data_IF_205526341400
#
_entry.id   IF_205526341400
#
_cell.length_a   1.000
_cell.length_b   1.000
_cell.length_c   1.000
_cell.angle_alpha   90.00
_cell.angle_beta   90.00
_cell.angle_gamma   90.00
#
_symmetry.space_group_name_H-M   'P 1'
#
loop_
_entity.id
_entity.type
_entity.pdbx_description
1 polymer ?
#
# COMPACT_ATOMS: atom_id res chain seq x y z
N UNK A 1 -26.37 11.84 17.11
CA UNK A 1 -25.27 11.09 16.08
C UNK A 1 -24.09 11.86 16.15
N UNK A 2 -22.95 10.92 15.79
CA UNK A 2 -21.50 12.16 15.84
C UNK A 2 -21.91 12.70 14.23
N UNK A 3 -21.44 13.51 14.37
CA UNK A 3 -21.34 14.07 12.37
C UNK A 3 -22.41 14.16 12.02
N UNK A 4 -23.03 14.22 10.57
CA UNK A 4 -23.99 14.80 9.88
C UNK A 4 -24.97 13.99 9.37
N UNK A 5 -23.90 12.60 10.01
CA UNK A 5 -24.58 10.92 9.57
C UNK A 5 -24.81 10.62 8.34
N UNK A 6 -23.68 11.56 7.25
CA UNK A 6 -23.80 11.18 5.84
C UNK A 6 -22.27 10.14 5.85
N UNK A 7 -22.13 9.18 5.01
CA UNK A 7 -20.50 8.32 4.70
C UNK A 7 -20.34 8.41 3.32
N UNK A 8 -19.31 8.82 3.05
CA UNK A 8 -18.78 9.03 1.35
C UNK A 8 -17.79 8.18 1.35
N UNK A 9 -17.83 7.40 -0.02
CA UNK A 9 -17.50 6.11 -0.49
C UNK A 9 -16.36 6.73 -1.44
N UNK A 10 -15.06 6.46 -1.16
CA UNK A 10 -14.48 7.60 -2.71
C UNK A 10 -13.99 6.33 -3.13
N UNK A 11 -13.82 6.56 -4.46
CA UNK A 11 -13.07 5.84 -6.03
C UNK A 11 -11.90 5.20 -5.42
N UNK A 12 -10.95 5.78 -4.34
CA UNK A 12 -9.83 4.88 -3.88
C UNK A 12 -10.30 3.78 -2.90
N UNK A 13 -11.27 2.81 -2.68
CA UNK A 13 -12.01 2.48 -1.28
C UNK A 13 -11.62 2.42 -0.24
N UNK A 14 -11.77 4.09 -0.05
CA UNK A 14 -11.83 4.59 1.45
C UNK A 14 -13.41 5.09 1.87
N UNK A 15 -13.43 5.16 3.18
CA UNK A 15 -14.73 6.38 3.60
C UNK A 15 -14.40 7.16 4.04
N UNK A 16 -15.15 8.32 3.78
CA UNK A 16 -14.93 9.82 4.47
C UNK A 16 -16.03 10.24 5.53
N UNK A 17 -16.03 10.37 6.48
CA UNK A 17 -16.79 10.57 7.90
C UNK A 17 -16.41 12.27 8.28
N UNK A 18 -17.61 12.83 8.05
CA UNK A 18 -17.93 14.46 7.69
C UNK A 18 -18.26 15.08 9.80
N UNK A 19 -17.74 16.42 9.53
CA UNK A 19 -18.53 17.24 10.46
C UNK A 19 -18.92 16.31 11.85
N UNK A 20 -17.32 15.88 12.03
CA UNK A 20 -16.58 14.83 13.36
C UNK A 20 -16.04 16.18 14.24
N UNK A 21 -16.22 16.24 15.35
CA UNK A 21 -15.64 17.45 16.53
C UNK A 21 -14.30 15.99 17.21
N UNK A 22 -13.01 16.85 17.67
CA UNK A 22 -12.04 16.17 18.27
C UNK A 22 -12.76 14.72 19.05
N UNK A 23 -13.48 15.15 19.82
CA UNK A 23 -13.65 13.74 20.98
C UNK A 23 -14.43 12.52 20.04
N UNK A 24 -15.56 13.00 19.09
CA UNK A 24 -15.94 12.11 17.71
C UNK A 24 -14.83 11.76 17.29
N UNK A 25 -14.21 12.10 16.65
CA UNK A 25 -13.25 11.51 16.23
C UNK A 25 -12.21 10.38 16.86
N UNK A 26 -12.25 10.59 18.01
CA UNK A 26 -11.22 9.77 18.67
C UNK A 26 -12.32 8.50 19.25
N UNK A 27 -13.10 8.90 19.87
CA UNK A 27 -14.10 7.75 19.84
C UNK A 27 -13.98 6.95 18.58
N UNK A 28 -14.31 7.50 17.99
CA UNK A 28 -15.04 6.98 15.87
C UNK A 28 -13.59 5.95 15.75
N UNK A 29 -12.23 6.54 16.30
CA UNK A 29 -11.51 5.84 15.29
C UNK A 29 -11.53 4.79 15.82
N UNK A 30 -11.61 4.27 17.52
CA UNK A 30 -11.05 3.41 18.27
C UNK A 30 -12.16 2.31 17.88
N UNK A 31 -13.44 2.42 17.38
CA UNK A 31 -14.48 1.82 17.30
C UNK A 31 -14.33 0.61 15.50
N UNK A 32 -13.41 2.52 14.77
CA UNK A 32 -13.51 1.62 13.06
C UNK A 32 -12.24 0.82 13.45
N UNK A 33 -11.34 0.91 14.08
CA UNK A 33 -10.01 0.01 14.22
C UNK A 33 -10.61 -1.22 14.41
N UNK A 34 -11.28 -1.15 15.59
CA UNK A 34 -11.79 -2.71 16.66
C UNK A 34 -12.52 -3.14 15.17
N UNK A 35 -12.95 -2.54 14.30
CA UNK A 35 -13.38 -3.30 12.99
C UNK A 35 -12.87 -3.84 11.69
N UNK A 36 -11.83 -3.52 12.20
CA UNK A 36 -10.52 -3.48 11.07
C UNK A 36 -10.56 -2.38 10.38
N UNK A 37 -11.01 -1.35 9.99
CA UNK A 37 -10.59 -0.10 9.46
C UNK A 37 -9.37 0.63 10.02
N UNK A 38 -8.47 0.95 8.85
CA UNK A 38 -7.62 1.69 8.91
C UNK A 38 -7.76 3.24 8.78
N UNK A 39 -7.59 3.62 10.44
CA UNK A 39 -7.56 5.11 10.70
C UNK A 39 -6.33 5.60 11.36
N UNK A 40 -5.61 4.74 11.39
CA UNK A 40 -3.83 5.35 11.68
C UNK A 40 -2.76 5.76 10.23
N UNK A 41 -3.03 7.01 10.72
CA UNK A 41 -2.10 7.65 9.38
C UNK A 41 -0.78 7.25 9.02
N UNK A 42 0.18 6.50 9.83
CA UNK A 42 0.83 5.67 9.85
C UNK A 42 1.34 3.92 9.31
N UNK A 43 -0.11 3.74 9.13
CA UNK A 43 -0.58 2.13 8.56
C UNK A 43 0.19 2.38 7.22
N UNK A 44 0.65 0.77 7.18
CA UNK A 44 1.28 0.24 5.84
C UNK A 44 0.41 0.14 4.84
N UNK A 45 -0.63 0.39 4.84
CA UNK A 45 -1.91 0.57 4.27
C UNK A 45 -2.19 1.93 3.58
N UNK A 46 -1.35 3.19 4.24
CA UNK A 46 -1.55 4.40 3.82
C UNK A 46 -1.25 4.51 1.67
N UNK A 47 -1.75 4.95 1.39
CA UNK A 47 -0.96 4.93 -0.30
C UNK A 47 -1.27 3.87 -1.21
N UNK A 48 -1.10 2.71 -0.51
CA UNK A 48 -2.13 1.22 -1.08
C UNK A 48 -3.20 0.73 -2.19
N UNK A 49 -3.11 0.86 -3.23
CA UNK A 49 -3.80 0.60 -4.02
C UNK A 49 -3.62 -1.05 -4.98
N UNK A 50 -5.41 -1.28 -5.66
CA UNK A 50 -5.03 -2.42 -6.38
C UNK A 50 -5.84 -2.64 -7.12
N UNK A 51 -5.91 -3.14 -8.67
CA UNK A 51 -6.88 -3.67 -9.36
C UNK A 51 -7.52 -4.62 -9.01
N UNK A 52 -8.65 -5.38 -9.58
CA UNK A 52 -9.65 -6.43 -8.90
C UNK A 52 -8.40 -7.63 -8.81
N UNK A 53 -7.21 -7.88 -9.79
CA UNK A 53 -6.52 -8.92 -9.40
C UNK A 53 -7.64 -10.56 -9.73
N UNK A 54 -6.98 -12.08 -9.61
CA UNK A 54 -7.65 -13.00 -9.59
C UNK A 54 -8.28 -12.80 -8.16
N UNK A 55 -8.93 -13.48 -8.07
CA UNK A 55 -10.14 -14.20 -9.11
C UNK A 55 -11.11 -13.43 -9.57
N UNK A 56 -11.15 -11.77 -9.54
CA UNK A 56 -11.94 -11.05 -10.00
C UNK A 56 -11.87 -10.11 -11.26
N UNK A 57 -10.89 -10.90 -12.08
CA UNK A 57 -10.44 -10.68 -13.49
C UNK A 57 -9.54 -11.59 -14.05
N UNK A 58 -10.14 -12.37 -14.81
CA UNK A 58 -9.66 -13.60 -16.02
C UNK A 58 -8.01 -13.10 -16.60
N UNK A 59 -8.30 -11.67 -16.86
CA UNK A 59 -6.62 -11.26 -17.39
C UNK A 59 -5.74 -10.76 -16.16
N UNK A 60 -5.82 -11.25 -14.75
CA UNK A 60 -4.63 -11.16 -13.98
C UNK A 60 -4.17 -12.27 -13.69
N UNK A 61 -2.72 -12.56 -13.68
CA UNK A 61 -1.97 -12.88 -13.06
C UNK A 61 -1.83 -13.27 -11.91
N UNK A 62 -1.90 -12.50 -10.93
CA UNK A 62 -1.78 -12.25 -9.26
C UNK A 62 -3.23 -12.20 -8.71
N UNK A 63 -3.08 -12.34 -7.43
CA UNK A 63 -4.21 -12.14 -6.64
C UNK A 63 -3.52 -10.84 -5.76
N UNK A 64 -3.90 -9.29 -6.73
CA UNK A 64 -3.03 -8.79 -5.94
C UNK A 64 -3.91 -7.49 -4.82
N UNK A 65 -5.03 -8.08 -4.77
CA UNK A 65 -5.88 -7.77 -3.43
C UNK A 65 -4.85 -8.13 -2.45
N UNK A 66 -4.83 -9.75 -2.25
CA UNK A 66 -4.09 -10.70 -0.72
C UNK A 66 -2.47 -9.86 -0.68
N UNK A 67 -2.23 -9.75 -2.44
CA UNK A 67 -0.85 -9.38 -2.22
C UNK A 67 -0.58 -8.19 -1.45
N UNK A 68 -1.34 -6.99 -1.79
CA UNK A 68 -1.45 -5.67 -1.79
C UNK A 68 -1.02 -6.03 0.21
N UNK A 69 -2.35 -6.65 0.56
CA UNK A 69 -2.60 -7.00 1.86
C UNK A 69 -1.46 -7.37 2.37
N UNK A 70 -0.93 -8.44 2.01
CA UNK A 70 0.35 -9.23 2.88
C UNK A 70 1.43 -8.49 3.06
N UNK A 71 1.64 -7.17 1.86
CA UNK A 71 2.69 -6.32 1.67
C UNK A 71 2.70 -4.99 2.42
N UNK A 72 1.08 -4.78 2.89
CA UNK A 72 0.95 -3.81 3.65
C UNK A 72 1.00 -4.28 5.09
N UNK A 73 1.31 -5.37 5.73
CA UNK A 73 1.30 -6.20 6.75
C UNK A 73 0.23 -6.49 7.92
N UNK A 74 -0.94 -6.80 6.87
CA UNK A 74 -2.44 -7.77 6.98
C UNK A 74 -1.52 -9.22 6.83
N UNK A 75 -1.99 -9.84 8.33
CA UNK A 75 -2.46 -11.09 8.22
C UNK A 75 -0.99 -11.89 8.73
N UNK A 76 0.09 -11.52 9.57
CA UNK A 76 1.09 -12.29 9.92
C UNK A 76 2.03 -11.41 11.23
N UNK A 77 1.58 -11.97 12.28
CA UNK A 77 2.64 -11.30 13.52
C UNK A 77 3.48 -10.03 13.79
N UNK A 78 4.02 -9.59 15.37
CA UNK A 78 4.28 -8.23 14.86
C UNK A 78 5.08 -7.65 14.14
N UNK A 79 4.46 -6.07 13.97
CA UNK A 79 5.37 -5.17 13.17
C UNK A 79 7.13 -5.81 13.32
N UNK A 80 8.27 -6.71 12.72
CA UNK A 80 9.32 -6.76 13.00
C UNK A 80 10.27 -5.15 13.20
N UNK A 81 10.00 -4.76 14.66
CA UNK A 81 11.01 -3.64 15.24
C UNK A 81 12.58 -3.61 14.82
N UNK A 82 12.87 -3.84 13.25
CA UNK A 82 13.68 -3.83 12.33
C UNK A 82 13.90 -1.94 12.72
N UNK A 83 15.08 -1.85 13.12
CA UNK A 83 15.27 -1.33 14.27
C UNK A 83 14.94 0.49 13.10
N UNK A 84 13.63 1.00 13.71
CA UNK A 84 13.45 2.21 13.15
C UNK A 84 13.83 3.71 13.48
N UNK A 85 15.21 3.34 12.83
CA UNK A 85 16.00 4.68 13.08
C UNK A 85 15.57 5.82 11.93
N UNK A 86 14.34 5.97 11.94
CA UNK A 86 13.64 6.84 11.42
C UNK A 86 12.40 7.19 12.20
N UNK A 87 11.52 8.05 12.54
CA UNK A 87 10.94 7.72 13.51
C UNK A 87 9.68 8.08 12.67
N UNK A 88 7.70 8.36 12.89
CA UNK A 88 6.98 8.04 12.30
C UNK A 88 7.07 8.55 10.66
N UNK A 89 6.52 7.82 9.66
CA UNK A 89 6.55 8.22 8.67
C UNK A 89 5.27 8.34 7.97
N UNK A 90 5.25 9.58 8.06
CA UNK A 90 4.18 10.35 7.50
C UNK A 90 3.79 10.15 5.98
N UNK A 91 2.47 9.93 5.38
CA UNK A 91 2.03 9.79 3.99
C UNK A 91 2.78 10.25 2.96
N UNK A 92 3.58 11.80 3.61
CA UNK A 92 4.75 12.48 2.56
C UNK A 92 6.10 11.71 2.59
N UNK A 93 6.52 10.95 3.26
CA UNK A 93 7.16 10.16 3.26
C UNK A 93 7.69 8.78 2.54
N UNK A 94 6.21 8.67 1.89
CA UNK A 94 6.13 7.45 1.08
C UNK A 94 5.42 7.42 0.04
N UNK A 95 5.86 7.05 -1.27
CA UNK A 95 5.11 7.18 -2.60
C UNK A 95 3.88 6.21 -2.68
N UNK A 96 2.65 6.53 -2.81
CA UNK A 96 1.66 5.89 -3.33
C UNK A 96 2.30 4.71 -3.74
N UNK A 97 1.63 3.09 -3.84
CA UNK A 97 2.00 2.07 -4.63
C UNK A 97 0.08 1.31 -5.32
N UNK A 98 0.69 1.15 -6.32
CA UNK A 98 -0.49 0.79 -7.06
C UNK A 98 -0.20 -1.21 -7.77
N UNK A 99 -0.88 -1.87 -7.19
CA UNK A 99 -0.30 -3.44 -7.60
C UNK A 99 -1.70 -3.89 -8.66
N UNK A 100 -1.02 -4.33 -9.54
CA UNK A 100 -1.82 -4.70 -10.65
C UNK A 100 -1.25 -5.87 -11.34
N UNK A 101 -2.63 -6.60 -11.31
CA UNK A 101 -2.63 -8.29 -11.98
C UNK A 101 -2.44 -8.48 -13.42
N UNK A 102 -2.18 -7.51 -14.24
CA UNK A 102 -1.77 -7.63 -15.67
C UNK A 102 -0.83 -5.92 -15.76
N UNK A 103 -0.36 -6.15 -17.28
CA UNK A 103 0.12 -4.88 -17.85
C UNK A 103 -0.84 -4.08 -17.82
N UNK A 104 -2.40 -4.44 -17.74
CA UNK A 104 -3.62 -2.96 -18.03
C UNK A 104 -3.48 -1.86 -17.10
N UNK A 105 -3.14 -2.37 -15.94
CA UNK A 105 -2.76 -1.47 -14.49
C UNK A 105 -4.39 -0.50 -14.26
N UNK A 106 -5.77 -1.53 -14.24
CA UNK A 106 -6.58 -0.75 -14.07
C UNK A 106 -6.72 -0.18 -12.73
N UNK A 107 -6.73 1.23 -12.87
CA UNK A 107 -7.59 2.19 -11.57
C UNK A 107 -6.51 2.44 -10.83
N UNK A 108 -5.11 2.24 -11.56
CA UNK A 108 -3.63 3.24 -11.50
C UNK A 108 -4.31 4.73 -11.16
N UNK A 109 -3.68 5.21 -9.53
CA UNK A 109 -3.48 6.59 -9.18
C UNK A 109 -3.12 7.48 -10.26
N UNK A 110 -3.47 8.61 -11.03
CA UNK A 110 -2.50 9.76 -11.26
C UNK A 110 -0.86 10.15 -10.59
N UNK A 111 -0.39 10.45 -11.49
CA UNK A 111 1.00 10.71 -10.88
C UNK A 111 1.55 10.13 -10.25
N UNK A 112 3.14 10.48 -9.28
CA UNK A 112 4.23 9.15 -9.03
C UNK A 112 3.37 8.38 -8.06
N UNK A 113 3.53 7.13 -8.69
CA UNK A 113 3.20 5.59 -7.66
C UNK A 113 4.27 4.81 -8.35
N UNK A 114 4.24 4.10 -7.17
CA UNK A 114 5.28 2.84 -7.44
C UNK A 114 3.94 1.59 -7.79
N UNK A 115 4.11 1.25 -9.29
CA UNK A 115 3.92 0.01 -9.88
C UNK A 115 4.15 -1.29 -9.73
N UNK A 116 3.41 -2.04 -8.76
CA UNK A 116 4.10 -3.62 -9.25
C UNK A 116 2.74 -4.30 -9.97
N UNK A 117 3.63 -4.48 -10.82
CA UNK A 117 2.98 -5.25 -12.25
C UNK A 117 3.23 -6.35 -11.99
N UNK A 118 1.79 -7.67 -12.14
CA UNK A 118 2.65 -9.30 -12.46
C UNK A 118 2.75 -9.25 -13.73
N UNK A 119 3.58 -9.97 -14.48
CA UNK A 119 3.65 -10.54 -15.68
C UNK A 119 3.66 -12.39 -15.85
N UNK A 120 4.13 -12.60 -16.64
CA UNK A 120 4.83 -13.89 -16.75
C UNK A 120 5.60 -14.46 -16.30
N UNK A 121 6.45 -13.59 -15.65
CA UNK A 121 7.78 -14.47 -14.89
C UNK A 121 8.18 -13.53 -13.93
N UNK A 122 6.63 -12.83 -13.01
CA UNK A 122 6.98 -12.10 -11.84
C UNK A 122 6.04 -10.96 -11.39
N UNK A 123 6.71 -10.42 -10.44
CA UNK A 123 6.42 -9.10 -10.00
C UNK A 123 7.34 -8.24 -10.59
N UNK A 124 6.87 -7.30 -11.87
CA UNK A 124 8.12 -6.19 -11.99
C UNK A 124 7.23 -4.70 -11.05
N UNK A 125 8.35 -4.04 -10.58
CA UNK A 125 8.16 -3.29 -9.54
C UNK A 125 9.15 -2.14 -10.48
N UNK A 126 8.71 -0.83 -10.04
CA UNK A 126 8.49 0.27 -10.91
C UNK A 126 8.48 1.47 -10.61
N UNK A 127 9.36 2.50 -10.72
CA UNK A 127 8.60 3.63 -10.69
C UNK A 127 9.27 5.01 -11.71
N UNK A 128 8.52 5.65 -12.51
CA UNK A 128 8.23 6.14 -13.84
C UNK A 128 9.63 6.94 -13.98
N UNK A 129 10.80 7.30 -12.89
CA UNK A 129 12.09 7.91 -13.15
C UNK A 129 13.08 7.18 -12.69
N UNK A 130 13.10 6.15 -12.21
CA UNK A 130 13.57 5.02 -11.53
C UNK A 130 14.35 3.68 -12.05
N UNK A 131 14.39 2.90 -11.76
CA UNK A 131 15.45 1.86 -11.51
C UNK A 131 13.96 0.57 -11.80
N UNK A 132 13.86 -0.37 -12.45
CA UNK A 132 13.01 -1.27 -12.64
C UNK A 132 13.51 -2.62 -11.71
N UNK A 133 12.78 -2.99 -10.55
CA UNK A 133 13.34 -4.45 -10.34
C UNK A 133 12.25 -5.68 -10.79
N UNK A 134 12.52 -7.03 -10.87
CA UNK A 134 12.08 -7.80 -10.85
C UNK A 134 12.05 -9.43 -9.77
N UNK A 135 11.23 -9.46 -9.46
CA UNK A 135 10.88 -10.33 -8.58
C UNK A 135 9.57 -11.60 -8.61
N UNK A 136 10.59 -12.64 -9.32
CA UNK A 136 10.31 -13.66 -10.32
C UNK A 136 9.44 -14.70 -8.83
N UNK A 137 8.88 -14.89 -10.12
CA UNK A 137 7.76 -16.49 -9.12
C UNK A 137 8.78 -17.70 -8.71
N UNK A 138 7.76 -18.04 -7.67
CA UNK A 138 9.26 -18.73 -7.19
C UNK A 138 9.41 -20.33 -8.36
N UNK A 139 10.24 -20.86 -7.84
CA UNK A 139 10.50 -21.89 -8.68
C UNK A 139 9.53 -23.23 -8.50
N UNK A 140 8.41 -23.73 -9.12
CA UNK A 140 7.56 -24.58 -9.21
C UNK A 140 6.44 -24.29 -8.75
N UNK A 141 6.13 -22.44 -9.08
CA UNK A 141 5.03 -22.52 -8.84
C UNK A 141 3.79 -22.87 -9.71
N UNK A 142 2.83 -23.27 -9.47
CA UNK A 142 1.17 -24.44 -10.26
C UNK A 142 1.12 -23.04 -11.16
N UNK A 143 0.34 -23.69 -11.59
CA UNK A 143 -0.57 -22.67 -13.05
C UNK A 143 -2.06 -22.36 -12.10
N UNK A 144 -2.44 -21.56 -11.53
CA UNK A 144 -3.77 -21.56 -10.42
C UNK A 144 -2.68 -21.08 -8.94
N UNK A 145 -1.96 -21.39 -8.45
CA UNK A 145 -1.20 -21.44 -7.34
C UNK A 145 -0.82 -19.98 -7.33
N UNK A 146 -1.40 -18.73 -6.97
CA UNK A 146 -1.50 -17.56 -7.34
C UNK A 146 -0.21 -16.85 -6.15
N UNK A 147 0.79 -15.91 -6.73
CA UNK A 147 1.62 -15.36 -6.20
C UNK A 147 2.37 -16.02 -5.19
N UNK A 148 3.06 -16.98 -5.66
CA UNK A 148 4.02 -17.89 -5.24
C UNK A 148 5.04 -16.97 -5.39
N UNK A 149 6.08 -16.13 -4.53
CA UNK A 149 7.27 -15.17 -4.70
C UNK A 149 7.57 -15.47 -3.25
N UNK A 150 9.21 -15.07 -3.77
CA UNK A 150 10.15 -14.38 -1.97
C UNK A 150 9.40 -13.29 -1.67
N UNK A 151 8.78 -13.29 -0.87
CA UNK A 151 8.07 -12.39 0.39
C UNK A 151 9.19 -11.23 0.76
N UNK A 152 9.85 -12.00 1.99
CA UNK A 152 10.89 -11.12 2.23
C UNK A 152 11.47 -10.11 1.25
N UNK A 153 11.93 -10.65 -0.03
CA UNK A 153 12.58 -9.65 -1.29
C UNK A 153 11.44 -9.02 -1.58
N UNK A 154 10.08 -9.56 -1.88
CA UNK A 154 9.15 -8.37 -2.42
C UNK A 154 8.88 -6.89 -1.63
N UNK A 155 8.90 -7.53 -0.14
CA UNK A 155 8.02 -6.63 0.56
C UNK A 155 9.52 -5.68 0.88
N UNK A 156 10.89 -6.09 0.63
CA UNK A 156 11.88 -5.09 0.71
C UNK A 156 12.15 -3.94 -0.27
N UNK A 157 11.89 -4.59 -1.79
CA UNK A 157 11.73 -4.20 -3.03
C UNK A 157 10.98 -3.17 -2.93
N UNK A 158 9.40 -3.09 -2.56
CA UNK A 158 8.65 -2.21 -2.49
C UNK A 158 8.38 -1.17 -1.83
N UNK A 159 9.29 -1.65 -0.19
CA UNK A 159 9.27 -0.87 0.65
C UNK A 159 10.59 0.28 0.22
N UNK A 160 11.49 0.02 0.02
CA UNK A 160 12.83 0.87 -0.65
C UNK A 160 12.25 1.59 -1.95
N UNK A 161 11.32 0.73 -3.03
CA UNK A 161 10.88 1.50 -3.95
C UNK A 161 9.57 2.56 -3.37
N UNK A 162 9.17 2.89 -2.25
CA UNK A 162 7.89 3.62 -1.66
C UNK A 162 8.60 4.43 -1.00
N UNK A 163 9.88 4.94 -0.81
CA UNK A 163 10.49 5.13 0.56
C UNK A 163 11.00 7.15 -0.63
N UNK A 164 10.42 7.92 0.12
CA UNK A 164 11.52 9.12 -0.28
C UNK A 164 12.42 9.52 0.01
N UNK A 165 13.71 10.10 -0.07
CA UNK A 165 14.87 10.62 0.27
C UNK A 165 14.07 11.81 0.89
N UNK A 166 14.10 12.49 2.41
CA UNK A 166 14.09 13.45 2.44
C UNK A 166 15.02 14.66 1.53
N UNK A 167 15.05 15.41 0.67
CA UNK A 167 16.15 16.31 0.80
C UNK A 167 15.97 16.92 2.16
N UNK A 168 16.82 17.14 2.79
CA UNK A 168 17.95 17.79 4.53
C UNK A 168 16.73 19.33 4.27
N UNK A 169 16.07 19.86 4.30
CA UNK A 169 15.59 21.36 4.78
C UNK A 169 16.45 21.54 6.13
N UNK A 170 17.29 21.19 6.15
CA UNK A 170 18.36 22.05 7.33
C UNK A 170 19.13 22.95 6.91
N UNK A 171 18.47 24.32 6.32
CA UNK A 171 18.85 25.28 5.89
C UNK A 171 17.57 26.03 6.52
N UNK A 172 17.55 26.72 7.76
CA UNK A 172 17.18 27.58 8.22
C UNK A 172 18.67 28.51 9.30
N UNK A 173 19.51 29.38 9.00
CA UNK A 173 20.31 30.11 9.83
C UNK A 173 19.64 30.46 11.11
N UNK A 174 20.59 29.93 12.25
CA UNK A 174 20.09 30.91 13.15
C UNK A 174 21.23 32.25 13.08
N UNK A 175 19.69 32.79 13.11
CA UNK A 175 20.10 34.36 13.64
C UNK A 175 19.05 34.77 14.61
#
# INVERSE_FOLDING_TARGET
>A
ADGDGRVMVTPWRSVVLRDLDAAAVARGSDRLAAMGLVVDADSGWVGVTSCAGRPGCAKALADVRRDAGRSAGAGSAPVRSGTSDGGPRHRRDRLPVHWSGCARRCGQPAGEVVEVVADATGYRIRRRAGSTALVPWSEGARPGEVSAVDWDVLVDVVAAQRSVARLRRDGREAR
#
